data_IF_445829585081
#
_entry.id   IF_445829585081
#
_cell.length_a   1.000
_cell.length_b   1.000
_cell.length_c   1.000
_cell.angle_alpha   90.00
_cell.angle_beta   90.00
_cell.angle_gamma   90.00
#
_symmetry.space_group_name_H-M   'P 1'
#
loop_
_entity.id
_entity.type
_entity.pdbx_description
1 polymer ?
#
# COMPACT_ATOMS: atom_id res chain seq x y z
N UNK A 1 5.08 -7.79 3.08
CA UNK A 1 4.29 -7.13 1.67
C UNK A 1 2.79 -6.43 2.02
N UNK A 2 2.94 -5.64 1.79
CA UNK A 2 1.57 -5.03 2.04
C UNK A 2 0.71 -4.82 0.44
N UNK A 3 -0.36 -4.37 0.70
CA UNK A 3 -1.38 -4.28 -0.61
C UNK A 3 -1.79 -2.59 -0.96
N UNK A 4 -1.37 -2.06 -1.88
CA UNK A 4 -1.91 -0.22 -2.08
C UNK A 4 -3.40 -0.48 -2.55
N UNK A 5 -3.97 -0.04 -2.03
CA UNK A 5 -5.48 0.85 -2.51
C UNK A 5 -6.01 2.28 -1.99
N UNK A 6 -5.70 3.07 -2.76
CA UNK A 6 -6.99 4.21 -2.59
C UNK A 6 -5.45 5.25 -2.18
N UNK A 7 -4.52 5.00 -1.88
CA UNK A 7 -2.79 5.71 -1.78
C UNK A 7 -2.73 4.82 -0.20
N UNK A 8 -3.27 4.08 0.30
CA UNK A 8 -2.98 3.68 1.62
C UNK A 8 -2.47 1.89 1.30
N UNK A 9 -1.89 1.45 2.19
CA UNK A 9 -1.73 0.24 2.60
C UNK A 9 -1.48 -0.83 3.45
N UNK A 10 -2.31 -1.78 2.96
CA UNK A 10 -3.16 -2.80 3.75
C UNK A 10 -2.01 -3.88 3.95
N UNK A 11 -2.04 -4.34 5.27
CA UNK A 11 -1.10 -5.50 5.70
C UNK A 11 -1.49 -6.82 5.26
N UNK A 12 -2.81 -7.13 4.25
CA UNK A 12 -3.40 -8.10 4.09
C UNK A 12 -4.30 -8.58 3.27
N UNK A 13 -4.63 -9.37 2.50
CA UNK A 13 -5.74 -9.36 1.32
C UNK A 13 -6.90 -9.19 1.70
N UNK A 14 -6.93 -9.64 3.05
CA UNK A 14 -8.39 -9.71 3.69
C UNK A 14 -8.79 -7.83 4.00
N UNK A 15 -7.87 -7.00 4.66
CA UNK A 15 -7.98 -5.70 5.02
C UNK A 15 -7.86 -4.59 3.66
N UNK A 16 -7.38 -5.53 2.34
CA UNK A 16 -7.55 -4.87 1.23
C UNK A 16 -9.07 -4.57 0.48
N UNK A 17 -9.58 -5.97 0.50
CA UNK A 17 -11.16 -6.53 0.35
C UNK A 17 -12.05 -5.54 0.94
N UNK A 18 -11.92 -5.73 2.49
CA UNK A 18 -12.60 -5.04 3.08
C UNK A 18 -12.90 -3.37 2.88
N UNK A 19 -11.00 -2.78 2.43
CA UNK A 19 -11.13 -1.74 1.89
C UNK A 19 -11.94 -0.88 0.91
N UNK A 20 -11.88 -2.00 -0.25
CA UNK A 20 -12.42 -2.42 -1.79
C UNK A 20 -13.96 -1.96 -1.50
N UNK A 21 -14.41 -2.96 -0.54
CA UNK A 21 -15.89 -3.41 -0.68
C UNK A 21 -16.42 -1.94 0.37
N UNK A 22 -15.47 -1.57 1.26
CA UNK A 22 -16.30 0.17 1.62
C UNK A 22 -16.29 1.13 0.74
N UNK A 23 -15.54 1.38 -0.08
CA UNK A 23 -15.79 2.13 -1.33
C UNK A 23 -17.09 1.80 -2.53
N UNK A 24 -17.75 1.21 -2.29
CA UNK A 24 -19.19 0.30 -3.01
C UNK A 24 -20.06 1.32 -2.75
N UNK A 25 -20.86 1.76 -3.98
CA UNK A 25 -21.49 2.65 -4.03
C UNK A 25 -22.78 1.64 -3.63
N UNK A 26 -23.51 2.17 -2.50
CA UNK A 26 -24.98 2.37 -1.73
C UNK A 26 -26.36 1.69 -2.80
N UNK A 27 -26.19 2.55 -3.94
CA UNK A 27 -26.92 2.77 -5.11
C UNK A 27 -26.95 2.81 -6.36
N UNK A 28 -26.59 2.28 -6.93
CA UNK A 28 -26.55 2.29 -8.54
C UNK A 28 -27.58 2.42 -10.03
N UNK A 29 -27.53 3.39 -10.79
CA UNK A 29 -28.77 3.02 -11.49
C UNK A 29 -30.21 2.47 -11.13
N UNK A 30 -30.75 2.75 -9.78
CA UNK A 30 -32.41 2.57 -9.42
C UNK A 30 -31.49 1.13 -9.16
N UNK A 31 -30.75 -0.27 -8.80
CA UNK A 31 -30.14 -0.98 -8.09
C UNK A 31 -29.69 -0.56 -6.76
N UNK A 32 -29.78 -1.38 -5.50
CA UNK A 32 -29.12 -1.48 -4.29
C UNK A 32 -27.91 -2.50 -4.66
N UNK A 33 -27.02 -1.85 -4.22
CA UNK A 33 -25.30 -2.51 -4.23
C UNK A 33 -25.12 -2.89 -3.01
N UNK A 34 -24.91 -4.09 -2.62
CA UNK A 34 -24.18 -4.34 -1.67
C UNK A 34 -22.66 -5.49 -1.66
N UNK A 35 -22.01 -4.72 -1.42
CA UNK A 35 -20.20 -5.14 -1.15
C UNK A 35 -19.99 -6.01 -0.36
N UNK A 36 -19.95 -7.43 -0.61
CA UNK A 36 -20.07 -8.36 0.58
C UNK A 36 -18.01 -8.97 0.41
N UNK A 37 -17.00 -8.53 1.16
CA UNK A 37 -15.62 -8.81 1.57
C UNK A 37 -15.64 -10.11 1.68
N UNK A 38 -14.58 -11.05 0.91
CA UNK A 38 -14.21 -12.39 1.58
C UNK A 38 -12.97 -12.52 1.75
N UNK A 39 -12.37 -13.51 2.20
CA UNK A 39 -10.81 -13.38 2.02
C UNK A 39 -10.10 -13.60 0.56
N UNK A 40 -10.96 -14.36 -0.21
CA UNK A 40 -10.73 -14.47 -1.61
C UNK A 40 -10.79 -13.42 -2.73
N UNK A 41 -12.27 -12.73 -2.55
CA UNK A 41 -12.78 -11.87 -3.49
C UNK A 41 -13.90 -10.57 -2.71
N UNK A 42 -14.65 -10.07 -3.34
CA UNK A 42 -15.41 -9.47 -3.27
C UNK A 42 -16.95 -9.63 -3.70
N UNK A 43 -17.45 -10.25 -3.32
CA UNK A 43 -19.31 -10.41 -3.95
C UNK A 43 -19.88 -8.96 -3.63
N UNK A 44 -20.65 -9.30 -5.12
CA UNK A 44 -21.19 -7.82 -5.65
C UNK A 44 -22.60 -7.85 -5.34
N UNK A 45 -23.30 -7.80 -4.53
CA UNK A 45 -24.45 -8.25 -5.10
C UNK A 45 -25.44 -7.06 -5.04
N UNK A 46 -26.35 -7.16 -6.41
CA UNK A 46 -27.55 -5.89 -7.15
C UNK A 46 -28.52 -6.49 -6.81
N UNK A 47 -29.24 -5.70 -6.21
CA UNK A 47 -30.58 -5.90 -6.01
C UNK A 47 -31.42 -5.02 -6.56
N UNK A 48 -32.49 -5.36 -7.98
CA UNK A 48 -32.95 -4.40 -8.54
C UNK A 48 -34.25 -3.91 -7.64
N UNK A 49 -35.11 -3.05 -7.73
CA UNK A 49 -35.64 -2.65 -6.41
C UNK A 49 -36.88 -2.61 -6.96
N UNK A 50 -37.10 -3.05 -8.65
CA UNK A 50 -38.51 -2.46 -9.19
C UNK A 50 -39.28 -4.18 -9.20
N UNK A 51 -38.36 -5.30 -9.61
CA UNK A 51 -38.45 -6.49 -9.46
C UNK A 51 -37.87 -7.20 -8.49
N UNK A 52 -37.22 -7.08 -7.59
CA UNK A 52 -36.64 -7.52 -6.56
C UNK A 52 -36.13 -8.76 -6.63
N UNK A 53 -35.24 -8.58 -7.90
CA UNK A 53 -34.03 -9.29 -8.30
C UNK A 53 -33.16 -9.09 -7.62
N UNK A 54 -32.26 -10.31 -7.32
CA UNK A 54 -30.78 -10.18 -6.37
C UNK A 54 -29.65 -10.71 -7.56
N UNK A 55 -28.84 -10.03 -8.51
CA UNK A 55 -28.06 -10.85 -9.10
C UNK A 55 -26.11 -10.37 -8.08
N UNK A 56 -25.99 -11.63 -7.81
CA UNK A 56 -24.54 -11.80 -7.50
C UNK A 56 -23.53 -11.56 -8.27
N UNK A 57 -22.23 -10.88 -8.55
CA UNK A 57 -21.13 -11.13 -9.18
C UNK A 57 -19.75 -10.98 -8.28
N UNK A 58 -19.21 -12.02 -8.68
CA UNK A 58 -17.49 -12.39 -7.96
C UNK A 58 -16.77 -10.78 -8.54
N UNK A 59 -16.45 -10.38 -8.13
CA UNK A 59 -14.98 -9.51 -8.26
C UNK A 59 -14.03 -9.54 -7.53
N UNK A 60 -12.70 -9.76 -8.20
CA UNK A 60 -11.19 -9.41 -7.39
C UNK A 60 -10.45 -8.90 -7.27
N UNK A 61 -10.16 -7.90 -6.46
CA UNK A 61 -9.35 -6.49 -6.94
C UNK A 61 -8.09 -6.98 -7.12
N UNK A 62 -7.27 -6.10 -7.86
CA UNK A 62 -5.45 -6.41 -8.46
C UNK A 62 -4.86 -6.12 -7.31
N UNK A 63 -4.26 -7.09 -6.74
CA UNK A 63 -2.90 -6.94 -5.64
C UNK A 63 -1.83 -6.43 -5.73
N UNK A 64 -2.03 -4.86 -5.84
CA UNK A 64 -1.13 -3.80 -6.05
C UNK A 64 0.02 -3.83 -4.50
N UNK A 65 1.21 -4.55 -4.90
CA UNK A 65 2.49 -4.74 -3.94
C UNK A 65 2.63 -3.08 -3.55
N UNK A 66 2.32 -2.67 -2.20
CA UNK A 66 3.04 -1.48 -1.22
C UNK A 66 4.55 -1.93 -0.86
N UNK A 67 5.84 -1.23 -1.92
CA UNK A 67 6.99 -1.27 -1.15
C UNK A 67 7.19 -0.30 -1.10
N UNK A 68 6.97 0.06 0.08
CA UNK A 68 7.19 1.19 0.95
C UNK A 68 8.84 0.81 1.76
N UNK A 69 8.61 -0.34 1.74
CA UNK A 69 10.48 -0.76 2.53
C UNK A 69 11.48 -0.81 2.17
N UNK A 70 11.39 -1.56 0.54
CA UNK A 70 12.36 -0.89 -0.40
C UNK A 70 13.04 0.19 -0.65
N UNK A 71 12.06 1.80 -0.81
CA UNK A 71 12.30 3.11 -0.93
C UNK A 71 12.71 3.36 0.63
N UNK A 72 12.27 3.32 1.99
CA UNK A 72 12.84 3.47 3.27
C UNK A 72 14.63 2.50 3.15
N UNK A 73 14.37 1.80 2.80
CA UNK A 73 16.02 0.61 2.86
C UNK A 73 16.81 1.63 2.15
N UNK A 74 16.60 1.93 1.11
CA UNK A 74 17.50 2.59 0.39
C UNK A 74 18.14 3.73 1.03
N UNK A 75 17.01 4.86 1.26
CA UNK A 75 17.42 6.02 1.43
C UNK A 75 18.53 5.90 2.92
N UNK A 76 18.09 4.68 3.93
CA UNK A 76 18.73 4.55 4.75
C UNK A 76 20.12 4.13 4.48
N UNK A 77 20.27 3.19 3.69
CA UNK A 77 21.46 2.85 3.07
C UNK A 77 22.80 3.89 2.77
N UNK A 78 22.17 4.62 1.66
CA UNK A 78 22.70 5.75 0.99
C UNK A 78 22.97 6.96 2.31
N UNK A 79 22.52 7.19 3.32
CA UNK A 79 22.24 8.15 4.12
C UNK A 79 23.65 7.72 5.32
N UNK A 80 23.71 6.19 5.45
CA UNK A 80 24.88 5.63 6.12
C UNK A 80 26.22 5.67 5.23
N UNK A 81 26.22 5.64 3.98
CA UNK A 81 27.35 5.77 3.00
C UNK A 81 27.86 6.80 2.88
N UNK A 82 27.26 8.00 2.64
CA UNK A 82 27.44 9.77 2.94
C UNK A 82 28.10 10.10 3.91
N UNK A 83 27.49 9.59 5.32
CA UNK A 83 27.92 9.42 6.98
C UNK A 83 29.05 8.89 6.65
N UNK A 84 29.90 7.66 6.22
CA UNK A 84 31.04 6.97 6.30
C UNK A 84 32.19 7.60 5.93
N UNK A 85 31.60 8.38 4.50
CA UNK A 85 32.60 9.21 3.44
C UNK A 85 32.83 10.70 4.17
N UNK A 86 31.60 11.36 5.19
CA UNK A 86 32.06 12.84 5.38
C UNK A 86 33.37 12.12 7.05
N UNK A 87 33.15 11.13 7.59
CA UNK A 87 33.92 10.78 8.61
C UNK A 87 35.34 10.30 7.92
N UNK A 88 35.41 9.62 7.25
CA UNK A 88 36.65 9.28 6.30
C UNK A 88 37.62 10.83 6.19
N UNK A 89 36.33 11.73 5.56
CA UNK A 89 37.07 12.80 4.88
C UNK A 89 37.62 13.73 6.41
N UNK A 90 36.72 13.84 7.46
CA UNK A 90 37.31 14.56 8.56
C UNK A 90 38.42 13.94 9.75
N UNK A 91 38.59 12.55 9.52
CA UNK A 91 39.63 11.74 10.02
C UNK A 91 41.20 12.23 9.47
N UNK A 92 40.92 11.92 8.02
CA UNK A 92 42.25 12.45 7.23
C UNK A 92 42.54 13.64 7.38
N UNK A 93 41.69 14.82 7.52
CA UNK A 93 41.94 16.48 7.66
C UNK A 93 42.49 16.44 9.19
N UNK A 94 42.24 15.34 10.14
CA UNK A 94 42.88 15.37 11.34
C UNK A 94 44.18 15.37 11.59
N UNK A 95 44.28 13.84 11.12
CA UNK A 95 45.70 13.33 11.02
C UNK A 95 46.78 14.10 10.18
N UNK A 96 46.39 14.95 9.12
CA UNK A 96 47.37 15.57 8.31
C UNK A 96 47.87 17.16 8.99
N UNK A 97 46.60 17.69 9.99
CA UNK A 97 46.85 18.27 11.26
C UNK A 97 47.62 18.12 12.37
N UNK A 98 47.60 16.86 12.31
CA UNK A 98 48.70 16.49 13.42
C UNK A 98 50.22 16.27 12.94
N UNK A 99 50.44 15.90 11.35
CA UNK A 99 52.00 15.82 10.89
C UNK A 99 52.22 17.13 10.96
N UNK A 100 51.43 18.32 10.61
CA UNK A 100 52.11 19.38 10.58
C UNK A 100 52.38 20.38 11.75
N UNK A 101 52.66 19.68 12.61
CA UNK A 101 52.48 20.67 13.86
C UNK A 101 54.39 19.80 14.36
#
# INVERSE_FOLDING_TARGET
MGYLFENRCYSSVSSLHEAVAATCPAVSNGDAIKCIPTSTDITIERTDILTSTVHSLTYTPQQISCDLSATVADVVSLSWQLALILIAGFAVRQMIKVFQT
#
